data_IF_079950217635
#
_entry.id   IF_079950217635
#
_cell.length_a   1.000
_cell.length_b   1.000
_cell.length_c   1.000
_cell.angle_alpha   90.00
_cell.angle_beta   90.00
_cell.angle_gamma   90.00
#
_symmetry.space_group_name_H-M   'P 1'
#
loop_
_entity.id
_entity.type
_entity.pdbx_description
1 polymer ?
#
# COMPACT_ATOMS: atom_id res chain seq x y z
N UNK A 1 9.74 3.13 10.73
CA UNK A 1 7.92 3.97 10.52
C UNK A 1 7.33 2.65 11.18
N UNK A 2 5.95 3.09 11.13
CA UNK A 2 4.79 1.93 11.52
C UNK A 2 4.10 2.09 10.43
N UNK A 3 4.27 0.35 9.91
CA UNK A 3 3.14 0.21 8.72
C UNK A 3 1.94 -0.26 8.83
N UNK A 4 1.14 -0.18 8.62
CA UNK A 4 -0.14 -0.84 7.80
C UNK A 4 -0.18 -1.86 6.88
N UNK A 5 0.01 -3.39 7.56
CA UNK A 5 -0.13 -4.32 6.27
C UNK A 5 -1.73 -5.37 6.34
N UNK A 6 -1.58 -5.29 5.43
CA UNK A 6 -3.36 -6.14 4.80
C UNK A 6 -3.52 -6.81 4.08
N UNK A 7 -3.99 -7.72 4.18
CA UNK A 7 -4.09 -8.25 2.56
C UNK A 7 -5.60 -9.67 2.74
N UNK A 8 -5.94 -10.28 1.58
CA UNK A 8 -6.89 -11.16 1.58
C UNK A 8 -6.33 -12.51 1.58
N UNK A 9 -7.23 -13.50 1.15
CA UNK A 9 -7.20 -14.77 1.36
C UNK A 9 -5.69 -15.41 -0.28
N UNK A 10 -5.98 -14.74 -0.79
CA UNK A 10 -5.31 -14.54 -2.37
C UNK A 10 -3.60 -14.16 -2.37
N UNK A 11 -3.32 -13.41 -1.06
CA UNK A 11 -2.07 -12.67 -1.15
C UNK A 11 -1.33 -12.89 0.64
N UNK A 12 -2.07 -13.97 1.59
CA UNK A 12 -1.82 -14.68 2.25
C UNK A 12 0.14 -14.60 2.32
N UNK A 13 0.29 -15.49 1.85
CA UNK A 13 1.98 -15.74 1.64
C UNK A 13 2.82 -14.66 1.40
N UNK A 14 2.23 -13.34 0.49
CA UNK A 14 3.02 -12.19 0.20
C UNK A 14 2.87 -11.53 1.28
N UNK A 15 2.21 -11.66 2.12
CA UNK A 15 2.08 -10.51 3.18
C UNK A 15 3.27 -11.42 4.56
N UNK A 16 3.25 -12.29 4.57
CA UNK A 16 3.80 -12.69 5.55
C UNK A 16 5.39 -12.55 5.01
N UNK A 17 5.87 -12.75 4.03
CA UNK A 17 7.27 -12.63 3.62
C UNK A 17 7.36 -11.21 3.12
N UNK A 18 6.02 -10.21 3.45
CA UNK A 18 6.67 -8.66 3.49
C UNK A 18 6.76 -8.32 4.81
N UNK A 19 6.12 -8.74 5.59
CA UNK A 19 5.63 -8.24 6.86
C UNK A 19 7.43 -8.61 7.58
N UNK A 20 7.66 -10.61 7.28
CA UNK A 20 8.99 -10.75 7.91
C UNK A 20 10.40 -9.64 7.61
N UNK A 21 10.21 -9.19 6.13
CA UNK A 21 11.24 -8.41 5.28
C UNK A 21 11.03 -6.98 6.41
N UNK A 22 9.98 -6.14 6.68
CA UNK A 22 9.97 -5.25 7.07
C UNK A 22 10.75 -4.74 8.44
N UNK A 23 10.01 -6.12 9.55
CA UNK A 23 10.48 -6.35 10.56
C UNK A 23 12.00 -6.60 10.64
N UNK A 24 12.54 -7.21 10.20
CA UNK A 24 14.07 -7.21 10.08
C UNK A 24 14.94 -5.42 9.37
N UNK A 25 14.28 -5.21 8.69
CA UNK A 25 14.25 -3.47 8.57
C UNK A 25 14.44 -2.88 9.46
N UNK A 26 13.48 -3.41 10.58
CA UNK A 26 13.19 -2.38 11.59
C UNK A 26 11.96 -1.85 11.90
N UNK A 27 11.19 -1.79 10.40
CA UNK A 27 9.76 -1.35 10.48
C UNK A 27 8.68 -2.05 12.07
N UNK A 28 7.97 -0.99 12.52
CA UNK A 28 6.72 -1.56 13.35
C UNK A 28 5.74 -1.60 12.33
N UNK A 29 5.39 -3.63 12.62
CA UNK A 29 4.26 -3.89 11.59
C UNK A 29 3.07 -3.98 12.22
N UNK A 30 1.42 -3.31 11.88
CA UNK A 30 0.36 -3.54 12.09
C UNK A 30 -0.34 -4.71 11.45
N UNK A 31 -0.57 -5.65 11.48
CA UNK A 31 -1.21 -6.62 10.81
C UNK A 31 -2.76 -7.05 10.71
N UNK A 32 -3.26 -6.11 9.99
CA UNK A 32 -5.05 -6.05 9.70
C UNK A 32 -5.25 -6.90 8.60
N UNK A 33 -4.35 -8.40 8.08
CA UNK A 33 -4.51 -8.78 7.24
C UNK A 33 -5.72 -10.12 7.45
N UNK A 34 -6.02 -11.39 6.70
CA UNK A 34 -6.16 -12.33 7.17
C UNK A 34 -5.06 -13.23 7.81
N UNK A 35 -5.79 -14.53 8.62
CA UNK A 35 -4.25 -15.46 8.87
C UNK A 35 -4.53 -16.63 7.98
N UNK A 36 -5.13 -16.86 7.34
CA UNK A 36 -4.74 -18.27 6.40
C UNK A 36 -5.31 -17.96 5.52
N UNK A 37 -5.59 -19.08 4.26
CA UNK A 37 -5.64 -19.12 3.08
C UNK A 37 -7.07 -19.54 2.57
N UNK A 38 -8.03 -19.21 3.69
CA UNK A 38 -9.51 -19.59 3.87
C UNK A 38 -10.25 -18.07 2.92
N UNK A 39 -11.08 -18.21 1.91
CA UNK A 39 -11.39 -17.11 1.52
C UNK A 39 -12.24 -15.97 2.45
N UNK A 40 -11.83 -15.25 2.02
CA UNK A 40 -12.68 -13.92 2.74
C UNK A 40 -12.78 -12.54 1.60
N UNK A 41 -13.39 -11.58 2.28
CA UNK A 41 -13.27 -10.17 1.23
C UNK A 41 -12.41 -9.43 1.51
N UNK A 42 -11.61 -9.19 0.51
CA UNK A 42 -10.84 -7.95 0.41
C UNK A 42 -11.15 -6.87 1.47
N UNK A 43 -12.35 -6.24 1.38
CA UNK A 43 -12.37 -4.53 1.65
C UNK A 43 -12.61 -4.90 3.20
N UNK A 44 -12.77 -5.67 3.88
CA UNK A 44 -12.87 -5.66 5.21
C UNK A 44 -11.31 -5.55 6.12
N UNK A 45 -10.32 -5.87 5.37
CA UNK A 45 -9.04 -6.08 5.79
C UNK A 45 -8.43 -4.59 5.27
N UNK A 46 -8.46 -4.25 3.59
CA UNK A 46 -8.15 -3.35 3.34
C UNK A 46 -8.50 -2.08 3.99
N UNK A 47 -9.89 -1.91 3.81
CA UNK A 47 -10.31 -0.72 4.43
C UNK A 47 -9.95 -0.20 5.88
N UNK A 48 -10.15 -1.02 6.77
CA UNK A 48 -9.34 -0.64 8.26
C UNK A 48 -7.84 -0.08 8.30
N UNK A 49 -6.88 -1.07 7.24
CA UNK A 49 -5.42 -0.59 6.64
C UNK A 49 -5.01 1.19 6.76
N UNK A 50 -6.48 1.17 5.71
CA UNK A 50 -6.03 2.49 4.70
C UNK A 50 -6.51 3.24 5.78
N UNK A 51 -7.78 3.63 6.75
CA UNK A 51 -8.31 4.12 7.76
C UNK A 51 -7.23 4.31 8.69
N UNK A 52 -6.13 3.36 9.19
CA UNK A 52 -5.45 3.76 9.99
C UNK A 52 -4.40 4.27 9.68
N UNK A 53 -3.70 4.66 8.30
CA UNK A 53 -3.40 5.69 8.17
C UNK A 53 -3.53 6.93 7.97
N UNK A 54 -4.89 7.07 7.13
CA UNK A 54 -5.97 8.50 6.86
C UNK A 54 -5.93 8.63 8.50
N UNK A 55 -5.92 8.43 9.39
CA UNK A 55 -5.82 9.09 10.70
C UNK A 55 -4.08 9.28 11.66
N UNK A 56 -3.40 9.01 10.50
CA UNK A 56 -1.82 9.00 11.15
C UNK A 56 -1.71 8.22 12.53
N UNK A 57 -3.11 7.05 12.42
CA UNK A 57 -1.86 5.87 13.25
C UNK A 57 -0.78 5.18 12.71
N UNK A 58 -1.01 4.95 11.34
CA UNK A 58 0.05 4.10 10.73
C UNK A 58 0.97 5.32 9.83
N UNK A 59 1.96 5.08 9.80
CA UNK A 59 2.74 5.90 8.61
C UNK A 59 2.53 6.07 7.31
N UNK A 60 2.25 4.71 6.73
CA UNK A 60 2.19 4.38 5.39
C UNK A 60 1.62 2.71 5.58
N UNK A 61 0.93 2.42 4.47
CA UNK A 61 -0.16 1.18 3.95
C UNK A 61 0.47 0.10 2.98
N UNK A 62 0.59 -0.66 3.25
CA UNK A 62 0.56 -1.96 2.27
C UNK A 62 -0.92 -2.98 2.35
N UNK A 63 -1.08 -3.04 0.96
CA UNK A 63 -2.96 -3.50 1.29
C UNK A 63 -2.24 -4.49 -0.28
N UNK A 64 -2.34 -5.98 -0.31
CA UNK A 64 -2.46 -6.95 -1.28
C UNK A 64 -3.60 -8.05 -1.32
N UNK A 65 -3.90 -8.05 -2.61
CA UNK A 65 -4.93 -9.19 -3.15
C UNK A 65 -3.78 -10.20 -4.57
N UNK A 66 -4.86 -10.75 -4.72
CA UNK A 66 -4.31 -11.80 -6.08
C UNK A 66 -4.14 -10.60 -6.99
N UNK A 67 -4.59 -9.96 -7.58
CA UNK A 67 -4.25 -8.75 -8.16
C UNK A 67 -4.26 -7.39 -7.75
N UNK A 68 -3.89 -7.21 -6.32
CA UNK A 68 -4.03 -5.47 -6.02
C UNK A 68 -5.05 -4.48 -6.65
N UNK A 69 -6.23 -5.04 -7.71
CA UNK A 69 -7.14 -4.06 -8.01
C UNK A 69 -7.99 -4.08 -6.97
N UNK A 70 -9.22 -5.18 -6.25
CA UNK A 70 -9.79 -4.63 -5.45
C UNK A 70 -9.56 -3.60 -3.93
N UNK A 71 -8.35 -4.17 -3.70
CA UNK A 71 -7.35 -3.46 -2.25
C UNK A 71 -6.88 -2.25 -2.84
N UNK A 72 -6.85 -2.08 -4.18
CA UNK A 72 -6.77 -0.44 -4.20
C UNK A 72 -8.05 0.31 -4.35
N UNK A 73 -8.63 -0.14 -5.23
CA UNK A 73 -9.83 0.41 -5.31
C UNK A 73 -10.73 0.69 -3.75
N UNK A 74 -10.72 -0.09 -2.74
CA UNK A 74 -11.17 -0.27 -1.12
C UNK A 74 -10.60 0.94 -0.62
N UNK A 75 -8.96 1.02 -1.01
CA UNK A 75 -8.48 1.77 0.12
C UNK A 75 -8.63 3.51 -0.30
N UNK A 76 -9.15 3.40 -1.34
CA UNK A 76 -9.01 4.91 -2.10
C UNK A 76 -10.39 5.70 -1.67
N UNK A 77 -11.50 4.19 -1.27
CA UNK A 77 -12.14 5.38 -0.99
C UNK A 77 -12.56 6.12 0.63
N UNK A 78 -11.27 5.50 1.40
CA UNK A 78 -11.05 6.49 2.54
C UNK A 78 -10.80 7.76 2.07
N UNK A 79 -11.24 8.80 2.64
CA UNK A 79 -10.75 10.02 2.74
C UNK A 79 -9.02 9.85 3.30
N UNK A 80 -8.03 11.30 2.81
CA UNK A 80 -6.89 11.13 2.66
C UNK A 80 -6.09 10.03 2.61
N UNK A 81 -6.65 9.29 1.54
CA UNK A 81 -5.77 8.33 0.97
C UNK A 81 -5.66 8.27 -0.18
N UNK A 82 -4.17 8.33 -0.66
CA UNK A 82 -4.11 8.40 -2.16
C UNK A 82 -2.86 6.65 -2.43
N UNK A 83 -3.73 5.92 -2.48
CA UNK A 83 -3.00 4.21 -3.00
C UNK A 83 -3.00 4.23 -4.56
N UNK A 84 -1.77 3.73 -4.56
CA UNK A 84 -1.42 3.23 -5.73
C UNK A 84 -1.01 1.78 -6.16
N UNK A 85 -1.86 1.28 -7.41
CA UNK A 85 -1.59 -0.46 -7.18
C UNK A 85 -0.16 -0.20 -8.59
N UNK A 86 0.51 -1.38 -7.89
CA UNK A 86 2.00 -0.99 -9.42
C UNK A 86 2.50 -2.13 -9.30
N UNK A 87 2.97 -2.53 -10.22
CA UNK A 87 3.63 -4.16 -10.63
C UNK A 87 5.11 -3.86 -11.01
N UNK A 88 5.85 -3.15 -10.97
CA UNK A 88 7.10 -2.64 -11.33
C UNK A 88 8.24 -1.12 -10.27
N UNK A 89 9.07 -1.19 -9.96
CA UNK A 89 9.82 -0.03 -9.50
C UNK A 89 10.12 0.75 -9.69
N UNK A 90 9.89 0.92 -10.94
CA UNK A 90 9.60 2.16 -11.77
C UNK A 90 8.47 3.14 -10.97
N UNK A 91 7.08 2.58 -11.58
CA UNK A 91 6.12 2.55 -10.98
C UNK A 91 6.12 3.24 -9.52
N UNK A 92 6.62 2.44 -8.58
CA UNK A 92 6.76 2.70 -7.29
C UNK A 92 7.62 3.48 -6.69
N UNK A 93 8.73 4.05 -7.50
CA UNK A 93 9.42 5.40 -7.28
C UNK A 93 8.83 6.65 -7.71
N UNK A 94 7.81 6.36 -8.72
CA UNK A 94 7.39 7.69 -9.27
C UNK A 94 6.25 8.15 -8.58
N UNK A 95 5.13 6.72 -8.11
CA UNK A 95 3.74 7.26 -7.31
C UNK A 95 4.41 7.88 -6.03
N UNK A 96 5.88 7.74 -5.63
CA UNK A 96 6.05 8.32 -4.01
C UNK A 96 6.64 9.79 -4.71
N UNK A 97 7.38 9.81 -5.67
CA UNK A 97 7.72 10.99 -6.11
C UNK A 97 7.08 11.88 -6.50
N UNK A 98 5.81 11.83 -7.24
CA UNK A 98 4.89 12.58 -8.13
C UNK A 98 3.64 12.99 -7.15
N UNK A 99 3.45 11.73 -6.73
CA UNK A 99 1.77 11.46 -6.37
C UNK A 99 1.90 11.65 -4.53
N UNK A 100 3.06 11.65 -3.76
CA UNK A 100 2.71 11.29 -2.79
C UNK A 100 2.24 10.01 -2.58
N UNK A 101 1.93 9.19 -2.42
CA UNK A 101 1.32 7.73 -2.53
C UNK A 101 1.71 7.42 -0.98
N UNK A 102 0.19 7.38 0.16
CA UNK A 102 0.62 6.96 1.31
C UNK A 102 -0.10 5.74 1.72
N UNK A 103 -0.28 4.93 0.57
CA UNK A 103 -1.04 3.27 0.64
C UNK A 103 -0.38 2.76 -1.05
N UNK A 104 0.60 1.86 -0.52
CA UNK A 104 0.66 0.48 -2.12
C UNK A 104 -0.06 -0.23 -1.97
N UNK A 105 -0.19 -0.64 -3.28
CA UNK A 105 -1.26 -1.76 -3.84
C UNK A 105 -0.41 -2.62 -4.42
N UNK A 106 -0.80 -4.44 -4.50
CA UNK A 106 0.20 -5.45 -5.25
C UNK A 106 -0.72 -6.42 -5.40
N UNK A 107 -0.36 -7.21 -5.64
CA UNK A 107 -1.26 -8.41 -6.75
C UNK A 107 0.08 -9.27 -6.79
N UNK A 108 -0.18 -10.34 -5.80
CA UNK A 108 0.72 -11.62 -5.57
C UNK A 108 0.37 -12.60 -6.99
N UNK A 109 -0.32 -13.03 -7.58
CA UNK A 109 -0.54 -13.34 -8.95
C UNK A 109 -0.09 -12.53 -9.83
N UNK A 110 0.76 -11.63 -10.06
CA UNK A 110 0.61 -10.60 -10.92
C UNK A 110 1.87 -10.17 -11.19
N UNK A 111 2.49 -10.20 -9.84
CA UNK A 111 4.13 -9.39 -9.28
C UNK A 111 5.09 -10.89 -8.66
N UNK A 112 6.05 -10.82 -9.17
CA UNK A 112 6.63 -12.35 -9.27
C UNK A 112 7.40 -11.66 -7.75
N UNK A 113 7.99 -12.55 -6.53
CA UNK A 113 8.27 -12.15 -5.23
C UNK A 113 9.59 -10.98 -5.05
N UNK A 114 10.77 -11.40 -5.75
CA UNK A 114 12.04 -10.35 -6.07
C UNK A 114 11.47 -9.41 -6.43
N UNK A 115 10.76 -9.10 -7.43
CA UNK A 115 10.49 -8.00 -7.73
C UNK A 115 9.52 -6.95 -6.77
N UNK A 116 8.28 -7.88 -6.37
CA UNK A 116 7.40 -7.45 -4.90
C UNK A 116 8.24 -6.81 -3.80
N UNK A 117 9.63 -7.54 -3.39
CA UNK A 117 10.14 -7.10 -2.46
C UNK A 117 10.92 -5.91 -2.87
N UNK A 118 11.59 -5.24 -4.19
CA UNK A 118 12.14 -3.89 -4.70
C UNK A 118 10.99 -3.14 -4.68
N UNK A 119 9.91 -3.40 -5.46
CA UNK A 119 8.63 -2.71 -5.48
C UNK A 119 8.53 -1.91 -4.11
N UNK A 120 8.68 -2.57 -2.63
CA UNK A 120 8.30 -2.05 -1.74
C UNK A 120 9.49 -1.51 -0.92
N UNK A 121 10.68 -1.58 -1.10
CA UNK A 121 11.78 -1.44 -1.14
C UNK A 121 12.33 -0.14 -1.38
N UNK A 122 11.60 0.54 -2.86
CA UNK A 122 11.81 1.42 -3.43
C UNK A 122 10.81 2.62 -2.98
N UNK A 123 8.87 2.18 -3.26
CA UNK A 123 8.17 2.86 -2.26
C UNK A 123 8.90 3.52 -1.13
N UNK A 124 8.94 3.00 0.01
CA UNK A 124 9.49 3.10 1.17
C UNK A 124 10.60 4.26 1.43
N UNK A 125 11.69 4.10 0.56
CA UNK A 125 12.54 4.39 0.68
C UNK A 125 12.42 5.93 -0.47
N UNK A 126 11.61 5.99 -1.49
CA UNK A 126 11.34 6.71 -2.30
C UNK A 126 10.59 8.11 -1.41
N UNK A 127 11.15 9.51 -1.54
CA UNK A 127 11.12 10.96 -0.99
C UNK A 127 9.80 11.29 -1.97
N UNK A 128 9.12 11.95 -1.33
CA UNK A 128 7.88 12.85 -2.26
C UNK A 128 9.35 14.30 -2.82
N UNK A 129 8.94 14.43 -4.38
CA UNK A 129 9.92 15.24 -4.94
C UNK A 129 9.80 16.58 -4.06
N UNK A 130 8.24 17.09 -3.63
CA UNK A 130 8.08 18.33 -3.10
C UNK A 130 7.76 19.65 -4.22
N UNK A 131 8.10 19.04 -5.70
CA UNK A 131 7.82 20.07 -7.07
C UNK A 131 6.43 20.13 -7.10
N UNK A 132 6.43 21.79 -7.54
CA UNK A 132 4.92 22.56 -7.40
C UNK A 132 4.14 21.85 -8.45
N UNK A 133 4.54 21.76 -8.73
CA UNK A 133 3.18 21.02 -10.35
C UNK A 133 2.55 19.72 -9.68
N UNK A 134 3.52 19.09 -8.86
CA UNK A 134 3.24 17.41 -8.20
C UNK A 134 1.92 18.04 -6.70
N UNK A 135 2.75 18.44 -6.03
CA UNK A 135 1.61 19.44 -4.80
C UNK A 135 0.32 19.54 -5.34
N UNK A 136 0.45 20.62 -6.46
CA UNK A 136 -0.75 20.96 -7.12
C UNK A 136 -2.10 19.63 -7.72
N UNK A 137 -1.04 18.95 -8.05
CA UNK A 137 -2.25 18.29 -8.99
C UNK A 137 -2.55 17.82 -7.54
N UNK A 138 -1.54 16.87 -6.60
CA UNK A 138 -2.43 15.98 -5.55
C UNK A 138 -3.75 16.91 -4.83
N UNK A 139 -3.53 18.29 -4.54
CA UNK A 139 -4.33 19.28 -3.97
C UNK A 139 -6.04 19.14 -4.42
N UNK A 140 -5.59 18.94 -6.14
CA UNK A 140 -6.76 18.48 -6.94
C UNK A 140 -7.18 17.41 -6.93
N UNK A 141 -6.65 16.05 -6.35
CA UNK A 141 -6.85 15.08 -6.37
C UNK A 141 -7.48 14.89 -5.16
N UNK A 142 -7.42 15.20 -3.92
CA UNK A 142 -7.61 15.59 -2.50
C UNK A 142 -8.83 16.59 -2.72
N UNK A 143 -9.27 17.24 -3.17
CA UNK A 143 -10.30 18.25 -3.68
C UNK A 143 -11.21 17.56 -4.11
N UNK A 144 -11.32 16.14 -5.02
CA UNK A 144 -12.23 15.31 -5.11
C UNK A 144 -12.68 14.66 -4.45
N UNK A 145 -12.17 14.40 -2.95
CA UNK A 145 -12.74 13.69 -1.91
C UNK A 145 -14.18 14.49 -1.19
N UNK A 146 -15.21 13.61 -1.34
CA UNK A 146 -16.45 14.56 -0.92
C UNK A 146 -16.99 13.94 0.44
#
# INVERSE_FOLDING_TARGET
MKIALACDHGAYEYKELIKKMLSEEGHEIEDFGCHSKESVDYPDYAAPAAQSVANGKNDRGIVICSTGIGVSITANKIKGIRCALVSDPVSARLTREHNDTNVLALGQLVTGEAVMKEIVHVWLNTEFSHAERHQRRIDKVMALEK
#
